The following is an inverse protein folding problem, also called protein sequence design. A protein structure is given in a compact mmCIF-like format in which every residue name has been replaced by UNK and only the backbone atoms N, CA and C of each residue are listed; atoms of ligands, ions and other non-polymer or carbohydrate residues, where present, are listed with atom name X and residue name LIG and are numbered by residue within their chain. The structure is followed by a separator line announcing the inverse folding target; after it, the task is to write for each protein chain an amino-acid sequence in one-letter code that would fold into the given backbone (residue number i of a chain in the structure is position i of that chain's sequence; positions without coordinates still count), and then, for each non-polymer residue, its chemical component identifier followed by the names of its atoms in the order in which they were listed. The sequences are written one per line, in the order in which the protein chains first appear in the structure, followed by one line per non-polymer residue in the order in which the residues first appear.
data_IF_768537626241
#
_entry.id   IF_768537626241
#
_cell.length_a   1.000
_cell.length_b   1.000
_cell.length_c   1.000
_cell.angle_alpha   90.00
_cell.angle_beta   90.00
_cell.angle_gamma   90.00
#
_symmetry.space_group_name_H-M   'P 1'
#
loop_
_entity.id
_entity.type
_entity.pdbx_description
1 polymer ?
#
# COMPACT_ATOMS: atom_id res chain seq x y z
N UNK A 1 -12.39 3.27 -4.86
CA UNK A 1 -12.79 2.86 -3.94
C UNK A 1 -14.57 3.26 -4.01
N UNK A 2 -15.41 2.71 -3.95
CA UNK A 2 -17.05 2.81 -4.05
C UNK A 2 -17.66 3.66 -3.28
N UNK A 3 -17.66 5.13 -3.51
CA UNK A 3 -18.18 6.09 -2.94
C UNK A 3 -19.79 6.03 -2.89
N UNK A 4 -20.81 5.31 -3.75
CA UNK A 4 -21.85 4.82 -3.43
C UNK A 4 -22.20 4.00 -2.37
N UNK A 5 -21.21 3.10 -2.62
CA UNK A 5 -21.04 2.15 -1.00
C UNK A 5 -21.12 2.44 0.22
N UNK A 6 -20.30 3.70 0.69
CA UNK A 6 -19.92 4.16 1.36
C UNK A 6 -20.83 4.96 1.92
N UNK A 7 -21.91 5.79 0.94
CA UNK A 7 -22.90 6.81 1.21
C UNK A 7 -24.11 5.48 1.97
N UNK A 8 -23.88 4.79 1.69
CA UNK A 8 -25.45 3.77 1.68
C UNK A 8 -24.92 2.73 2.93
N UNK A 9 -23.96 2.58 3.01
CA UNK A 9 -23.72 1.53 4.21
C UNK A 9 -23.96 1.75 5.52
N UNK A 10 -24.53 1.43 6.78
CA UNK A 10 -25.16 1.51 8.02
C UNK A 10 -24.11 1.96 8.87
N UNK A 11 -22.58 1.88 8.25
CA UNK A 11 -21.87 3.08 9.16
C UNK A 11 -21.27 4.43 8.52
N UNK A 12 -22.25 4.99 7.89
CA UNK A 12 -22.29 6.56 7.63
C UNK A 12 -23.11 7.07 8.61
N UNK A 13 -22.74 6.65 9.69
CA UNK A 13 -23.57 7.69 10.82
C UNK A 13 -23.52 8.90 10.82
N UNK A 14 -23.02 9.53 10.51
CA UNK A 14 -22.81 11.25 10.23
C UNK A 14 -23.63 11.59 8.92
N UNK A 15 -24.00 10.96 7.91
CA UNK A 15 -25.08 11.17 7.26
C UNK A 15 -24.69 11.65 5.84
N UNK A 16 -23.40 11.42 5.69
CA UNK A 16 -22.43 12.39 4.29
C UNK A 16 -23.05 11.93 3.23
N UNK A 17 -23.57 12.53 2.22
CA UNK A 17 -23.72 12.73 1.18
C UNK A 17 -22.62 12.20 -0.30
N UNK A 18 -23.45 11.53 -1.50
CA UNK A 18 -22.06 11.57 -2.30
C UNK A 18 -21.52 12.06 -3.05
N UNK A 19 -22.07 13.61 -3.02
CA UNK A 19 -21.10 14.71 -3.33
C UNK A 19 -19.84 14.74 -1.87
N UNK A 20 -20.27 14.98 -0.61
CA UNK A 20 -19.41 14.97 0.56
C UNK A 20 -18.73 13.82 0.24
N UNK A 21 -18.85 13.15 0.26
CA UNK A 21 -17.64 11.44 0.19
C UNK A 21 -16.99 11.89 -1.13
N UNK A 22 -16.92 12.35 -2.38
CA UNK A 22 -16.61 12.28 -3.43
C UNK A 22 -15.36 13.70 -3.31
N UNK A 23 -16.10 14.69 -3.02
CA UNK A 23 -15.20 15.59 -2.69
C UNK A 23 -14.05 15.67 -1.23
N UNK A 24 -14.32 14.67 -0.48
CA UNK A 24 -13.42 14.33 0.82
C UNK A 24 -12.37 13.42 -0.07
N UNK A 25 -13.27 12.22 -0.88
CA UNK A 25 -12.04 11.14 -1.61
C UNK A 25 -10.85 12.38 -2.25
N UNK A 26 -11.41 12.91 -3.31
CA UNK A 26 -10.24 13.81 -3.91
C UNK A 26 -9.27 14.59 -3.04
N UNK A 27 -9.91 15.40 -2.07
CA UNK A 27 -8.99 15.77 -1.25
C UNK A 27 -8.48 15.43 -0.32
N UNK A 28 -8.22 13.97 -0.04
CA UNK A 28 -7.21 13.15 0.42
C UNK A 28 -6.93 12.42 -0.44
N UNK A 29 -7.03 12.41 -1.77
CA UNK A 29 -6.30 12.00 -2.91
C UNK A 29 -4.79 13.35 -3.00
N UNK A 30 -5.64 14.64 -3.14
CA UNK A 30 -4.86 15.59 -3.49
C UNK A 30 -3.60 15.58 -2.49
N UNK A 31 -3.79 14.84 -1.36
CA UNK A 31 -2.78 15.70 -0.03
C UNK A 31 -1.62 14.24 0.43
N UNK A 32 -1.92 13.42 -1.30
CA UNK A 32 -0.59 12.26 -0.86
C UNK A 32 0.40 12.61 -1.57
N UNK A 33 0.73 13.11 -2.99
CA UNK A 33 1.73 12.95 -3.65
C UNK A 33 2.75 13.09 -3.37
N UNK A 34 3.20 13.53 -2.29
CA UNK A 34 4.45 13.83 -1.54
C UNK A 34 4.87 12.43 -0.40
N UNK A 35 3.22 12.43 0.42
CA UNK A 35 4.18 11.10 1.35
C UNK A 35 4.20 9.77 0.26
N UNK A 36 3.41 9.66 -1.06
CA UNK A 36 3.34 8.19 -1.69
C UNK A 36 4.91 8.04 -2.30
N UNK A 37 5.27 9.68 -3.06
CA UNK A 37 7.10 10.01 -2.98
C UNK A 37 7.69 9.14 -2.43
N UNK A 38 7.74 9.91 -0.99
CA UNK A 38 8.41 9.36 -0.11
C UNK A 38 8.54 7.92 0.56
N UNK A 39 7.11 7.03 0.54
CA UNK A 39 7.42 5.72 0.54
C UNK A 39 7.97 4.83 -0.92
N UNK A 40 7.80 5.51 -1.88
CA UNK A 40 8.48 4.82 -2.97
C UNK A 40 10.06 4.91 -2.73
N UNK A 41 10.23 6.47 -2.65
CA UNK A 41 11.93 6.48 -2.44
C UNK A 41 12.40 5.42 -1.41
N UNK A 42 11.90 5.54 -0.48
CA UNK A 42 12.12 4.39 0.83
C UNK A 42 12.10 3.32 0.10
N UNK A 43 10.93 2.26 -0.68
CA UNK A 43 11.59 1.47 -0.71
C UNK A 43 12.33 1.08 -1.79
N UNK A 44 12.51 1.80 -2.90
CA UNK A 44 13.76 1.65 -3.86
C UNK A 44 15.26 1.93 -3.13
N UNK A 45 15.34 2.44 -2.47
CA UNK A 45 16.49 2.53 -0.98
C UNK A 45 16.69 1.09 -0.91
N UNK A 46 15.61 0.82 -0.12
CA UNK A 46 15.66 -0.49 0.98
C UNK A 46 16.26 -1.35 -0.41
N UNK A 47 15.20 -1.52 -1.64
CA UNK A 47 15.49 -2.62 -2.42
C UNK A 47 17.16 -2.78 -3.17
N UNK A 48 17.42 -1.63 -3.48
CA UNK A 48 18.75 -1.18 -3.88
C UNK A 48 19.73 -1.83 -2.69
N UNK A 49 20.01 -1.68 -1.27
CA UNK A 49 20.48 -1.82 -0.71
C UNK A 49 21.00 -3.35 -0.20
N UNK A 50 19.33 -3.96 -0.41
CA UNK A 50 19.20 -4.88 -0.49
C UNK A 50 19.03 -6.00 -1.56
N UNK A 51 19.58 -5.39 -2.50
CA UNK A 51 19.74 -6.31 -3.71
C UNK A 51 20.95 -7.39 -3.48
N UNK A 52 20.56 -8.51 -3.80
CA UNK A 52 21.98 -9.16 -3.58
C UNK A 52 22.56 -9.68 -2.54
N UNK A 53 21.79 -9.36 -1.27
CA UNK A 53 21.83 -9.95 0.05
C UNK A 53 22.13 -11.46 -0.09
N UNK A 54 23.56 -12.19 0.43
CA UNK A 54 23.89 -13.24 0.84
C UNK A 54 22.48 -13.62 1.55
N UNK A 55 21.96 -14.94 0.87
CA UNK A 55 21.50 -15.86 1.82
C UNK A 55 22.85 -16.68 3.09
N UNK A 56 21.77 -16.90 4.05
CA UNK A 56 22.30 -17.67 5.24
C UNK A 56 23.21 -18.89 4.56
N UNK A 57 24.42 -19.32 5.16
CA UNK A 57 25.21 -20.06 5.26
C UNK A 57 24.57 -21.25 5.93
N UNK A 58 25.06 -22.63 5.17
CA UNK A 58 24.46 -23.43 5.71
C UNK A 58 25.55 -23.87 7.23
N UNK A 59 24.73 -24.32 8.05
CA UNK A 59 25.88 -25.08 9.71
C UNK A 59 27.19 -25.66 8.97
N UNK A 60 27.32 -26.60 7.95
CA UNK A 60 28.62 -27.50 7.57
C UNK A 60 29.23 -26.48 7.15
N UNK A 61 28.82 -25.23 6.52
CA UNK A 61 29.82 -24.32 5.35
C UNK A 61 30.55 -23.10 6.46
N UNK A 62 30.15 -22.62 7.60
CA UNK A 62 30.72 -22.15 8.17
C UNK A 62 30.39 -22.58 9.63
N UNK A 63 32.06 -22.94 10.42
CA UNK A 63 32.32 -23.53 11.43
C UNK A 63 33.27 -22.50 12.19
N UNK A 64 33.55 -21.87 11.97
CA UNK A 64 34.68 -20.59 12.66
C UNK A 64 33.82 -19.17 12.35
N UNK A 65 34.49 -18.25 13.60
CA UNK A 65 34.10 -16.53 12.76
C UNK A 65 35.17 -16.32 11.90
N UNK A 66 36.68 -17.22 11.52
CA UNK A 66 37.42 -16.65 10.41
C UNK A 66 36.25 -16.77 9.16
N UNK A 67 35.88 -18.26 9.10
CA UNK A 67 34.82 -18.24 7.85
C UNK A 67 33.32 -17.30 8.04
N UNK A 68 33.14 -17.01 9.07
CA UNK A 68 31.97 -16.28 9.18
C UNK A 68 32.12 -14.69 8.53
N UNK A 69 33.15 -14.41 8.90
CA UNK A 69 33.71 -13.33 8.23
C UNK A 69 34.20 -13.10 7.29
N UNK A 70 34.92 -14.09 6.52
CA UNK A 70 35.39 -14.19 5.34
C UNK A 70 34.10 -14.24 4.37
N UNK A 71 33.20 -15.53 4.71
CA UNK A 71 31.74 -15.57 3.78
C UNK A 71 30.89 -14.23 3.77
N UNK A 72 30.90 -13.26 4.86
CA UNK A 72 30.13 -12.14 4.74
C UNK A 72 31.46 -10.85 3.66
N UNK A 73 32.67 -10.68 3.74
CA UNK A 73 33.39 -9.95 3.44
C UNK A 73 33.76 -10.15 2.13
N UNK A 74 33.73 -11.56 1.31
CA UNK A 74 33.53 -11.93 -0.19
C UNK A 74 32.48 -12.01 -0.90
N UNK A 75 31.25 -11.75 0.05
CA UNK A 75 29.84 -11.59 -0.67
C UNK A 75 29.47 -10.04 -2.16
N UNK A 76 29.17 -10.22 -2.83
CA UNK A 76 29.14 -8.90 -4.03
C UNK A 76 28.50 -7.97 -3.32
N UNK A 77 27.28 -8.30 -2.30
CA UNK A 77 26.55 -7.26 -1.50
C UNK A 77 27.52 -6.55 -1.05
N UNK A 78 28.40 -7.16 0.31
CA UNK A 78 29.05 -6.74 0.65
C UNK A 78 30.03 -5.32 0.30
N UNK A 79 30.92 -5.61 -1.16
CA UNK A 79 31.56 -5.64 -1.87
C UNK A 79 30.91 -4.18 -2.21
N UNK A 80 29.94 -3.87 -3.05
CA UNK A 80 29.21 -2.91 -3.34
C UNK A 80 28.18 -2.38 -2.29
N UNK A 81 28.35 -2.59 -1.28
CA UNK A 81 27.81 -1.49 0.17
C UNK A 81 27.46 -0.23 0.33
N UNK A 82 29.42 0.09 0.44
CA UNK A 82 29.69 1.43 0.04
C UNK A 82 29.41 1.97 -0.67
N UNK A 83 29.80 1.31 -2.48
CA UNK A 83 29.33 2.16 -3.51
C UNK A 83 27.71 2.65 -3.26
N UNK A 84 26.67 1.82 -3.08
CA UNK A 84 25.19 2.03 -3.20
C UNK A 84 24.90 2.55 -1.79
N UNK A 85 25.58 2.81 -1.19
CA UNK A 85 25.19 3.82 -0.10
C UNK A 85 26.13 5.54 -0.63
N UNK A 86 26.86 5.49 -0.68
CA UNK A 86 27.43 6.76 -1.82
C UNK A 86 26.19 7.11 -2.81
N UNK A 87 26.19 6.19 -3.72
CA UNK A 87 25.18 6.30 -4.51
C UNK A 87 23.54 7.28 -4.03
N UNK A 88 23.18 6.59 -2.78
CA UNK A 88 22.01 7.27 -1.97
C UNK A 88 22.00 8.27 -1.46
N UNK A 89 23.14 8.98 -0.48
CA UNK A 89 24.09 9.75 0.04
C UNK A 89 24.58 10.74 -0.78
N UNK A 90 24.64 10.59 -2.10
CA UNK A 90 25.11 11.95 -2.92
C UNK A 90 24.04 13.15 -3.24
N UNK A 91 24.89 14.38 -2.67
CA UNK A 91 23.85 15.48 -2.92
C UNK A 91 22.78 15.94 -3.77
N UNK A 92 21.90 15.91 -3.40
CA UNK A 92 20.70 16.29 -4.50
C UNK A 92 19.93 14.68 -5.12
N UNK A 93 20.53 13.42 -4.84
CA UNK A 93 19.90 12.34 -4.99
C UNK A 93 18.71 12.10 -4.60
N UNK A 94 18.42 12.09 -3.69
CA UNK A 94 16.87 12.12 -2.90
C UNK A 94 15.75 12.74 -3.22
N UNK A 95 16.20 14.21 -3.42
CA UNK A 95 15.47 15.29 -3.49
C UNK A 95 14.74 14.81 -5.10
N UNK A 96 16.12 14.40 -5.95
CA UNK A 96 15.32 14.21 -7.34
C UNK A 96 14.78 13.18 -7.70
N UNK A 97 14.78 11.96 -6.85
CA UNK A 97 14.37 11.16 -6.82
C UNK A 97 12.80 10.96 -6.26
N UNK A 98 12.80 11.98 -5.03
CA UNK A 98 11.27 12.69 -4.28
C UNK A 98 10.52 13.09 -5.81
N UNK A 99 10.86 14.05 -6.51
CA UNK A 99 10.58 15.06 -7.73
C UNK A 99 9.75 14.06 -8.26
N UNK A 100 10.60 13.03 -8.98
CA UNK A 100 10.63 12.77 -10.29
C UNK A 100 9.20 11.77 -9.81
N UNK A 101 9.16 10.87 -8.66
CA UNK A 101 8.37 10.29 -8.09
C UNK A 101 7.19 11.29 -7.59
N UNK A 102 6.87 12.41 -7.03
CA UNK A 102 5.98 13.32 -7.00
C UNK A 102 5.13 13.68 -8.36
N UNK A 103 6.23 13.53 -9.45
CA UNK A 103 5.55 14.49 -10.38
C UNK A 103 4.60 12.87 -11.24
N UNK A 104 4.97 11.95 -10.78
CA UNK A 104 4.40 10.61 -11.34
C UNK A 104 2.88 10.30 -10.30
N UNK A 105 2.60 10.77 -9.18
CA UNK A 105 1.75 10.81 -8.81
C UNK A 105 0.50 11.77 -8.86
N UNK A 106 1.36 13.14 -9.19
CA UNK A 106 0.72 14.24 -9.74
C UNK A 106 0.01 14.22 -10.96
N UNK A 107 0.73 13.17 -11.84
CA UNK A 107 0.04 12.90 -12.90
C UNK A 107 -1.34 12.01 -13.03
N UNK A 108 -1.14 11.32 -11.78
CA UNK A 108 -2.58 10.06 -11.66
C UNK A 108 -3.48 10.75 -11.06
N UNK A 109 -2.99 12.01 -10.53
CA UNK A 109 -4.25 12.60 -10.20
C UNK A 109 -4.74 13.21 -11.21
N UNK A 110 -3.95 13.92 -12.09
CA UNK A 110 -4.97 14.56 -13.24
C UNK A 110 -5.50 13.43 -13.98
N UNK A 111 -5.15 12.30 -14.67
CA UNK A 111 -5.66 11.24 -15.29
C UNK A 111 -6.54 10.76 -14.72
N UNK A 112 -7.16 10.79 -13.76
CA UNK A 112 -8.00 9.62 -12.67
C UNK A 112 -7.08 8.30 -11.92
N UNK A 113 -5.96 7.93 -12.79
CA UNK A 113 -4.92 6.87 -12.26
C UNK A 113 -5.27 6.48 -10.88
N UNK A 114 -5.07 7.84 -10.33
CA UNK A 114 -4.93 7.59 -8.59
C UNK A 114 -5.78 6.99 -8.09
N UNK A 115 -6.77 6.17 -8.72
CA UNK A 115 -8.22 5.14 -7.67
C UNK A 115 -7.71 4.00 -7.80
N UNK A 116 -6.32 3.76 -9.04
CA UNK A 116 -5.81 2.23 -8.76
C UNK A 116 -4.44 2.44 -8.16
N UNK A 117 -3.83 3.48 -8.35
CA UNK A 117 -2.05 3.75 -7.62
C UNK A 117 -2.34 4.14 -6.70
N UNK A 118 -3.22 4.50 -5.75
CA UNK A 118 -3.10 5.32 -4.89
C UNK A 118 -3.10 4.23 -3.47
N UNK A 119 -2.50 4.50 -2.18
CA UNK A 119 -2.72 3.66 -1.30
C UNK A 119 -4.02 3.66 -0.84
N UNK A 120 -5.10 2.71 -0.76
CA UNK A 120 -6.62 2.55 -0.89
C UNK A 120 -6.69 2.36 1.19
N UNK A 121 -5.74 1.74 1.52
CA UNK A 121 -6.07 1.61 3.32
C UNK A 121 -5.98 2.82 4.11
N UNK A 122 -4.82 4.11 3.39
CA UNK A 122 -4.83 5.09 3.99
C UNK A 122 -6.45 5.97 4.06
N UNK A 123 -6.18 6.16 2.68
CA UNK A 123 -7.56 6.55 1.96
C UNK A 123 -9.00 6.39 2.71
N UNK A 124 -8.61 4.42 3.01
CA UNK A 124 -9.88 4.15 3.65
C UNK A 124 -9.91 4.63 4.95
N UNK A 125 -9.18 4.16 5.64
CA UNK A 125 -8.77 4.97 7.37
C UNK A 125 -9.67 6.42 7.43
N UNK A 126 -8.96 7.04 6.52
CA UNK A 126 -8.97 8.76 7.07
C UNK A 126 -10.73 9.09 6.35
N UNK A 127 -11.31 8.35 4.95
CA UNK A 127 -12.78 8.30 5.06
C UNK A 127 -13.44 7.67 5.76
N UNK A 128 -13.08 6.73 6.69
CA UNK A 128 -13.94 5.85 7.48
C UNK A 128 -13.96 6.85 8.60
N UNK A 129 -12.95 7.98 9.10
CA UNK A 129 -13.04 8.75 10.09
C UNK A 129 -13.66 10.24 10.03
N UNK A 130 -14.09 10.21 8.90
CA UNK A 130 -14.84 11.09 7.87
C UNK A 130 -16.63 11.04 7.56
N UNK A 131 -16.64 9.44 7.80
CA UNK A 131 -18.21 9.27 7.83
C UNK A 131 -18.72 8.68 8.87
N UNK A 132 -17.95 8.06 9.60
CA UNK A 132 -18.14 7.11 10.84
C UNK A 132 -18.08 7.97 12.29
N UNK A 133 -19.34 7.95 13.09
CA UNK A 133 -19.12 8.83 14.42
C UNK A 133 -19.21 7.62 15.38
N UNK A 134 -18.09 7.10 15.95
CA UNK A 134 -17.94 5.99 16.82
C UNK A 134 -19.30 6.17 18.08
N UNK A 135 -19.92 5.26 19.02
CA UNK A 135 -19.89 5.59 20.33
C UNK A 135 -18.90 5.35 21.64
N UNK A 136 -19.10 6.13 22.28
CA UNK A 136 -18.05 7.19 23.49
C UNK A 136 -17.18 5.74 23.91
N UNK A 137 -17.19 4.48 23.43
CA UNK A 137 -15.89 3.52 23.89
C UNK A 137 -15.17 3.16 22.64
N UNK A 138 -14.02 3.35 22.32
CA UNK A 138 -13.66 3.21 20.91
C UNK A 138 -12.94 1.97 20.61
N UNK A 139 -13.12 1.27 19.43
CA UNK A 139 -12.26 -0.33 19.23
C UNK A 139 -13.34 -0.24 17.89
N UNK A 140 -13.58 0.44 16.82
CA UNK A 140 -13.78 -0.19 15.54
C UNK A 140 -12.54 -0.52 14.56
N UNK A 141 -12.41 -2.10 14.12
CA UNK A 141 -11.54 -2.03 13.72
C UNK A 141 -12.01 -1.69 11.97
N UNK A 142 -10.86 -1.62 10.92
CA UNK A 142 -10.80 -1.59 9.98
C UNK A 142 -11.80 -2.43 8.97
N UNK A 143 -11.90 -3.13 9.57
CA UNK A 143 -12.81 -4.73 9.08
C UNK A 143 -14.02 -4.20 8.87
N UNK A 144 -14.74 -3.70 10.21
CA UNK A 144 -16.39 -3.78 10.22
C UNK A 144 -16.88 -2.60 9.21
N UNK A 145 -15.98 -1.47 9.01
CA UNK A 145 -16.62 -0.24 7.71
C UNK A 145 -16.47 -1.21 6.88
N UNK A 146 -15.30 -2.03 6.35
CA UNK A 146 -15.32 -2.79 5.12
C UNK A 146 -16.70 -3.85 5.30
N UNK A 147 -16.59 -4.46 5.80
CA UNK A 147 -17.61 -5.45 5.76
C UNK A 147 -19.25 -4.66 5.49
N UNK A 148 -19.08 -3.43 6.25
CA UNK A 148 -20.73 -2.89 6.14
C UNK A 148 -20.48 -2.33 4.88
N UNK A 149 -19.56 -1.68 4.24
CA UNK A 149 -19.58 -1.41 2.61
C UNK A 149 -19.77 -3.01 1.67
N UNK A 150 -19.22 -4.06 2.18
CA UNK A 150 -19.06 -5.06 1.53
C UNK A 150 -20.54 -5.79 1.45
N UNK A 151 -21.44 -5.48 2.27
CA UNK A 151 -22.83 -5.72 2.90
C UNK A 151 -23.64 -5.72 1.88
N UNK A 152 -23.69 -4.10 2.25
CA UNK A 152 -24.64 -3.31 1.42
C UNK A 152 -24.30 -3.78 -0.55
N UNK A 153 -22.94 -3.58 -0.78
CA UNK A 153 -22.59 -4.17 -2.44
C UNK A 153 -23.14 -5.25 -2.45
N UNK A 154 -23.42 -6.22 -1.82
CA UNK A 154 -23.84 -7.44 -1.96
C UNK A 154 -24.98 -7.93 -1.99
N UNK A 155 -26.20 -6.85 -1.02
CA UNK A 155 -27.05 -6.88 -1.11
C UNK A 155 -27.88 -6.17 -2.32
N UNK A 156 -27.02 -5.41 -3.04
CA UNK A 156 -27.24 -4.43 -4.16
C UNK A 156 -27.00 -4.89 -5.64
N UNK A 157 -26.59 -6.05 -5.48
CA UNK A 157 -25.74 -6.81 -6.74
C UNK A 157 -24.69 -5.39 -7.52
N UNK A 158 -23.94 -4.81 -6.58
CA UNK A 158 -22.64 -3.84 -6.97
C UNK A 158 -21.52 -4.36 -6.29
N UNK A 159 -21.68 -5.46 -6.44
CA UNK A 159 -20.19 -6.61 -5.76
C UNK A 159 -19.01 -6.17 -6.93
N UNK A 160 -17.84 -5.48 -6.93
CA UNK A 160 -16.73 -5.78 -7.71
C UNK A 160 -16.96 -6.59 -8.89
N UNK A 161 -16.30 -7.20 -10.05
CA UNK A 161 -16.16 -8.47 -10.78
C UNK A 161 -14.64 -8.81 -10.33
N UNK A 162 -13.65 -8.52 -10.21
CA UNK A 162 -12.75 -8.94 -9.58
C UNK A 162 -12.56 -9.58 -8.72
N UNK A 163 -13.34 -9.36 -7.94
CA UNK A 163 -13.71 -9.84 -6.27
C UNK A 163 -14.59 -11.27 -6.62
N UNK A 164 -15.49 -11.29 -7.59
CA UNK A 164 -16.28 -12.22 -8.08
C UNK A 164 -15.47 -13.26 -8.75
N UNK A 165 -14.31 -13.25 -9.71
CA UNK A 165 -13.50 -13.68 -10.51
C UNK A 165 -12.66 -14.00 -9.79
N UNK A 166 -12.13 -13.52 -8.77
CA UNK A 166 -11.35 -14.27 -7.72
C UNK A 166 -11.68 -14.90 -6.91
N UNK A 167 -12.89 -15.03 -6.17
CA UNK A 167 -13.69 -15.89 -5.45
C UNK A 167 -14.10 -17.13 -6.43
N UNK A 168 -14.54 -17.38 -7.54
CA UNK A 168 -15.12 -18.48 -8.48
C UNK A 168 -13.37 -19.23 -8.76
N UNK A 169 -12.28 -18.07 -9.08
CA UNK A 169 -10.61 -19.24 -9.27
C UNK A 169 -10.44 -19.85 -7.75
N UNK A 170 -10.18 -18.97 -6.54
CA UNK A 170 -10.03 -19.74 -4.85
C UNK A 170 -10.98 -20.93 -4.98
N UNK A 171 -12.39 -20.75 -5.49
CA UNK A 171 -13.52 -21.97 -5.17
C UNK A 171 -13.32 -23.21 -6.52
N UNK A 172 -12.79 -23.03 -7.85
CA UNK A 172 -12.30 -23.40 -8.61
C UNK A 172 -11.24 -24.62 -8.14
N UNK A 173 -10.08 -23.93 -7.74
CA UNK A 173 -8.80 -24.87 -6.91
C UNK A 173 -9.19 -25.25 -5.65
N UNK A 174 -10.15 -25.40 -5.02
CA UNK A 174 -10.69 -26.38 -3.74
C UNK A 174 -11.62 -27.52 -4.53
N UNK A 175 -11.68 -27.31 -5.59
CA UNK A 175 -13.08 -28.45 -6.86
C UNK A 175 -14.55 -27.93 -5.55
N UNK A 176 -14.36 -26.60 -5.69
CA UNK A 176 -15.90 -26.25 -5.41
C UNK A 176 -16.37 -25.42 -6.63
N UNK A 177 -18.24 -25.24 -7.26
CA UNK A 177 -18.20 -24.69 -7.77
C UNK A 177 -18.32 -22.95 -7.90
N UNK A 178 -18.18 -22.54 -8.93
CA UNK A 178 -18.30 -20.84 -8.61
C UNK A 178 -19.36 -19.93 -7.97
#
# INVERSE_FOLDING_TARGET
MDATAVQNCNLNTRKRTLTEIEVELNRLANSQPAWLACRQVLTRMRQDVQQDFPSHPNLAAVTTVAQAEQHITTAPWFNSLSAKATAWTTAGRVLSELQAAEQVFSAALTNGQWVAEFSGKEMFRRLRDYVYQPPQNPGYPDSDFAKAIGEWQQTNGQVPADLVDLRSALRSKVGLPP
#
